data_IF_811764769919
#
_entry.id   IF_811764769919
#
_cell.length_a   1.000
_cell.length_b   1.000
_cell.length_c   1.000
_cell.angle_alpha   90.00
_cell.angle_beta   90.00
_cell.angle_gamma   90.00
#
_symmetry.space_group_name_H-M   'P 1'
#
loop_
_entity.id
_entity.type
_entity.pdbx_description
1 polymer ?
#
# COMPACT_ATOMS: atom_id res chain seq x y z
N UNK A 1 15.49 -3.78 -15.44
CA UNK A 1 15.24 -4.11 -14.28
C UNK A 1 16.09 -3.39 -13.20
N UNK A 2 15.56 -2.48 -12.66
CA UNK A 2 17.30 -2.05 -11.31
C UNK A 2 17.19 -3.31 -10.33
N UNK A 3 18.88 -3.23 -9.99
CA UNK A 3 19.06 -4.06 -9.02
C UNK A 3 18.24 -4.57 -7.67
N UNK A 4 18.24 -5.12 -6.85
CA UNK A 4 17.50 -5.16 -5.66
C UNK A 4 17.85 -4.38 -4.70
N UNK A 5 17.30 -4.02 -4.18
CA UNK A 5 17.06 -2.60 -3.23
C UNK A 5 15.42 -2.28 -2.52
N UNK A 6 15.90 -1.57 -1.25
CA UNK A 6 14.34 -0.96 -0.95
C UNK A 6 13.60 -0.08 -1.50
N UNK A 7 14.30 0.62 -2.46
CA UNK A 7 13.93 1.90 -3.30
C UNK A 7 12.80 0.98 -4.43
N UNK A 8 13.95 0.66 -4.85
CA UNK A 8 12.98 -0.35 -6.22
C UNK A 8 11.49 -1.18 -5.62
N UNK A 9 11.56 -2.03 -4.15
CA UNK A 9 10.73 -3.32 -4.21
C UNK A 9 9.46 -2.04 -3.07
N UNK A 10 9.62 -1.20 -3.29
CA UNK A 10 8.51 -0.25 -2.20
C UNK A 10 7.72 0.34 -2.85
N UNK A 11 6.47 0.23 -2.95
CA UNK A 11 5.42 0.99 -3.35
C UNK A 11 4.50 1.81 -2.00
N UNK A 12 4.75 3.09 -2.54
CA UNK A 12 3.83 4.13 -1.50
C UNK A 12 2.35 4.45 -2.08
N UNK A 13 1.28 4.41 -1.67
CA UNK A 13 0.08 4.70 -2.07
C UNK A 13 0.06 5.39 -1.46
N UNK A 14 -0.47 7.03 -2.17
CA UNK A 14 -0.80 8.05 -1.11
C UNK A 14 -2.23 8.30 -0.93
N UNK A 15 -3.08 7.87 0.26
CA UNK A 15 -4.39 7.56 -0.04
C UNK A 15 -4.81 6.72 -0.19
N UNK A 16 -5.77 6.08 1.22
CA UNK A 16 -6.64 4.51 1.58
C UNK A 16 -8.37 4.76 1.16
N UNK A 17 -8.23 5.67 -0.14
CA UNK A 17 -9.40 5.25 -0.65
C UNK A 17 -10.39 4.57 -1.61
N UNK A 18 -11.30 4.26 -1.95
CA UNK A 18 -11.45 3.04 -2.91
C UNK A 18 -10.66 2.77 -3.98
N UNK A 19 -10.01 4.14 -4.69
CA UNK A 19 -8.79 3.44 -5.75
C UNK A 19 -7.66 2.92 -4.88
N UNK A 20 -7.53 3.54 -3.72
CA UNK A 20 -6.11 3.80 -3.34
C UNK A 20 -5.85 2.21 -2.31
N UNK A 21 -6.69 1.79 -2.28
CA UNK A 21 -7.35 0.29 -1.41
C UNK A 21 -7.07 -0.99 -2.13
N UNK A 22 -7.87 -0.56 -3.53
CA UNK A 22 -7.73 -1.53 -4.73
C UNK A 22 -6.19 -1.41 -5.49
N UNK A 23 -5.69 -0.36 -5.42
CA UNK A 23 -4.23 -0.19 -6.36
C UNK A 23 -3.41 -0.90 -5.07
N UNK A 24 -3.53 -0.46 -3.93
CA UNK A 24 -2.50 -1.35 -2.67
C UNK A 24 -2.22 -2.50 -2.66
N UNK A 25 -4.33 -2.79 -3.09
CA UNK A 25 -4.31 -4.74 -2.54
C UNK A 25 -3.55 -5.56 -4.05
N UNK A 26 -3.59 -4.84 -4.84
CA UNK A 26 -2.94 -5.40 -6.24
C UNK A 26 -1.59 -5.49 -6.51
N UNK A 27 -0.74 -4.44 -5.67
CA UNK A 27 0.50 -4.35 -5.63
C UNK A 27 1.36 -5.26 -5.19
N UNK A 28 1.12 -6.36 -4.15
CA UNK A 28 1.89 -7.82 -3.90
C UNK A 28 1.88 -8.57 -4.95
N UNK A 29 0.69 -8.64 -5.56
CA UNK A 29 0.63 -9.69 -6.98
C UNK A 29 1.70 -9.36 -7.85
N UNK A 30 1.22 -8.25 -8.44
CA UNK A 30 1.99 -7.48 -9.38
C UNK A 30 3.58 -6.99 -9.50
N UNK A 31 4.35 -6.66 -8.18
CA UNK A 31 5.50 -7.03 -8.17
C UNK A 31 5.77 -7.95 -8.08
N UNK A 32 5.49 -8.98 -7.59
CA UNK A 32 6.12 -10.59 -7.51
C UNK A 32 6.44 -10.77 -8.78
N UNK A 33 5.33 -11.02 -9.90
CA UNK A 33 5.29 -10.90 -11.36
C UNK A 33 6.33 -10.66 -11.94
N UNK A 34 6.77 -9.27 -11.73
CA UNK A 34 7.35 -8.41 -12.13
C UNK A 34 9.40 -8.95 -11.67
N UNK A 35 8.83 -8.65 -10.30
CA UNK A 35 10.34 -9.03 -9.85
C UNK A 35 10.96 -9.91 -9.86
N UNK A 36 9.84 -11.46 -9.38
CA UNK A 36 10.51 -12.30 -8.76
C UNK A 36 9.21 -13.09 -7.48
N UNK A 37 8.91 -13.99 -7.45
CA UNK A 37 8.47 -14.26 -6.35
C UNK A 37 8.62 -14.30 -5.07
N UNK A 38 10.24 -14.15 -5.09
CA UNK A 38 10.88 -14.10 -3.56
C UNK A 38 11.68 -12.40 -3.61
N UNK A 39 11.13 -11.82 -4.24
CA UNK A 39 11.52 -10.75 -4.42
C UNK A 39 11.04 -9.77 -2.84
N UNK A 40 11.51 -9.10 -1.90
CA UNK A 40 11.47 -8.63 -0.96
C UNK A 40 11.11 -7.42 -1.10
N UNK A 41 9.84 -7.49 -1.47
CA UNK A 41 8.60 -6.19 -1.91
C UNK A 41 7.91 -5.41 -0.38
N UNK A 42 7.13 -4.39 -0.54
CA UNK A 42 6.92 -3.63 0.70
C UNK A 42 5.75 -2.81 0.30
N UNK A 43 4.63 -2.58 0.46
CA UNK A 43 3.61 -1.66 0.05
C UNK A 43 2.91 -1.52 1.55
N UNK A 44 2.88 0.34 1.43
CA UNK A 44 2.67 0.93 1.77
C UNK A 44 1.42 2.29 1.68
N UNK A 45 0.45 2.27 2.32
CA UNK A 45 -0.72 2.85 2.47
C UNK A 45 -0.68 4.21 3.48
N UNK A 46 -0.56 5.23 2.87
CA UNK A 46 -0.45 6.89 3.40
C UNK A 46 -1.68 7.38 3.86
N UNK A 47 -2.38 7.63 4.93
CA UNK A 47 -3.85 7.84 4.96
C UNK A 47 -4.07 9.01 5.72
N UNK A 48 -4.97 10.29 5.59
CA UNK A 48 -4.85 10.78 6.52
C UNK A 48 -6.24 10.60 7.70
N UNK A 49 -7.29 9.56 7.17
CA UNK A 49 -8.27 8.84 7.87
C UNK A 49 -7.22 8.51 9.15
N UNK A 50 -8.16 8.47 10.95
CA UNK A 50 -7.66 7.94 11.64
C UNK A 50 -7.72 6.12 11.77
N UNK A 51 -8.19 5.56 10.44
CA UNK A 51 -8.18 3.92 10.64
C UNK A 51 -8.65 3.58 9.12
N UNK A 52 -8.35 2.16 8.82
CA UNK A 52 -8.21 2.04 7.48
C UNK A 52 -9.67 1.89 7.12
N UNK A 53 -9.52 2.34 5.64
CA UNK A 53 -10.63 2.06 4.92
C UNK A 53 -12.63 3.73 5.56
N UNK A 54 -11.54 4.54 6.84
CA UNK A 54 -12.27 5.71 6.99
C UNK A 54 -13.78 6.12 5.93
N UNK A 55 -13.08 6.34 5.38
CA UNK A 55 -13.89 6.70 4.12
C UNK A 55 -15.29 5.71 3.29
N UNK A 56 -14.99 4.67 3.72
CA UNK A 56 -16.05 3.14 3.22
C UNK A 56 -16.84 3.27 3.99
N UNK A 57 -17.14 3.56 5.27
CA UNK A 57 -17.72 3.06 6.47
C UNK A 57 -17.81 1.68 7.06
N UNK A 58 -18.63 1.78 7.98
CA UNK A 58 -17.82 0.30 8.87
C UNK A 58 -18.06 -0.99 8.39
N UNK A 59 -18.79 -0.84 7.25
CA UNK A 59 -19.41 -2.30 7.12
C UNK A 59 -18.74 -3.19 6.13
N UNK A 60 -17.80 -2.28 5.38
CA UNK A 60 -16.55 -3.24 4.62
C UNK A 60 -15.26 -3.55 5.10
N UNK A 61 -14.99 -2.07 6.36
CA UNK A 61 -13.77 -2.32 6.58
C UNK A 61 -13.40 -3.42 7.28
N UNK A 62 -13.80 -4.28 8.12
CA UNK A 62 -13.04 -5.33 8.41
C UNK A 62 -12.89 -6.29 7.60
N UNK A 63 -13.47 -6.78 6.08
CA UNK A 63 -12.89 -7.33 5.89
C UNK A 63 -11.71 -6.89 4.54
N UNK A 64 -11.25 -5.09 5.01
CA UNK A 64 -10.08 -4.52 4.22
C UNK A 64 -9.17 -4.31 5.03
N UNK A 65 -9.39 -4.77 6.40
CA UNK A 65 -8.08 -4.95 7.64
C UNK A 65 -7.68 -6.10 7.30
N UNK A 66 -8.34 -7.21 7.40
CA UNK A 66 -8.09 -8.61 6.89
C UNK A 66 -7.53 -8.88 5.77
N UNK A 67 -7.83 -8.07 4.57
CA UNK A 67 -6.98 -8.55 3.32
C UNK A 67 -5.69 -7.99 3.13
N UNK A 68 -5.82 -6.93 4.10
CA UNK A 68 -4.45 -5.77 4.30
C UNK A 68 -3.34 -6.90 5.11
N UNK A 69 -3.97 -7.41 6.12
CA UNK A 69 -3.14 -8.12 7.11
C UNK A 69 -2.93 -9.46 6.23
N UNK A 70 -3.20 -10.15 5.34
CA UNK A 70 -2.86 -11.66 4.77
C UNK A 70 -2.05 -11.03 3.64
N UNK A 71 -1.99 -9.62 2.95
CA UNK A 71 -1.44 -9.12 2.26
C UNK A 71 0.10 -8.36 2.45
N UNK A 72 -0.32 -8.22 3.91
CA UNK A 72 0.97 -7.79 4.81
C UNK A 72 1.13 -6.43 4.15
N UNK A 73 0.30 -5.38 3.67
CA UNK A 73 0.29 -4.08 3.38
C UNK A 73 0.85 -3.81 5.18
N UNK A 74 1.34 -2.33 4.76
CA UNK A 74 1.57 -1.29 5.59
C UNK A 74 0.76 -0.27 5.80
N UNK A 75 0.51 0.74 6.89
CA UNK A 75 -0.89 1.71 7.09
C UNK A 75 0.07 2.60 7.91
N UNK A 76 0.19 3.79 7.04
CA UNK A 76 0.75 5.08 7.77
C UNK A 76 -0.66 6.41 8.09
N UNK A 77 -1.66 5.72 8.96
CA UNK A 77 -2.78 6.59 9.22
C UNK A 77 -2.62 8.19 9.66
N UNK A 78 -3.35 8.59 10.09
CA UNK A 78 -3.42 10.37 10.32
C UNK A 78 -2.41 11.10 9.92
N UNK A 79 -2.18 10.96 8.28
CA UNK A 79 -1.06 11.31 7.71
C UNK A 79 -1.60 12.01 6.12
N UNK A 80 -0.68 13.16 5.89
CA UNK A 80 -0.66 13.59 4.61
C UNK A 80 0.66 13.31 4.24
N UNK A 81 0.42 12.95 2.87
CA UNK A 81 1.93 13.15 1.82
C UNK A 81 1.48 14.60 1.70
N UNK A 82 3.29 15.32 1.74
CA UNK A 82 2.96 16.80 1.94
C UNK A 82 3.47 17.19 0.08
N UNK A 83 4.68 16.33 -0.11
CA UNK A 83 5.34 16.03 -1.52
C UNK A 83 5.57 14.90 -1.74
N UNK A 84 6.47 14.65 -3.40
CA UNK A 84 7.11 13.55 -3.86
C UNK A 84 8.53 14.25 -4.52
N UNK A 85 9.66 13.69 -4.51
CA UNK A 85 10.63 13.87 -4.81
C UNK A 85 11.39 13.51 -6.04
N UNK A 86 12.41 13.01 -6.32
CA UNK A 86 12.89 12.16 -7.66
C UNK A 86 13.41 11.37 -7.41
N UNK A 87 13.96 11.09 -5.91
CA UNK A 87 13.93 9.64 -5.26
C UNK A 87 12.86 9.03 -5.29
N UNK A 88 12.01 9.35 -5.04
CA UNK A 88 10.13 9.07 -4.63
C UNK A 88 9.95 9.37 -3.23
#
# INVERSE_FOLDING_TARGET
>A
NLPDSPARNTVVVAGGGFTGIETATEMPARLRAVLGEAANIRVIVVDRGPQIAASMGDGIRPSIIEASRELGLEWVLNTSVASVDAGG
#
